data_IF_209944762284
#
_entry.id   IF_209944762284
#
_cell.length_a   1.000
_cell.length_b   1.000
_cell.length_c   1.000
_cell.angle_alpha   90.00
_cell.angle_beta   90.00
_cell.angle_gamma   90.00
#
_symmetry.space_group_name_H-M   'P 1'
#
loop_
_entity.id
_entity.type
_entity.pdbx_description
1 polymer ?
#
# COMPACT_ATOMS: atom_id res chain seq x y z
N UNK A 1 -29.12 -31.05 2.60
CA UNK A 1 -28.50 -30.54 1.71
C UNK A 1 -27.79 -28.88 1.15
N UNK A 2 -28.53 -28.03 2.35
CA UNK A 2 -28.17 -26.87 2.11
C UNK A 2 -27.22 -26.53 3.38
N UNK A 3 -26.90 -26.89 4.32
CA UNK A 3 -25.96 -26.63 5.36
C UNK A 3 -24.29 -27.27 4.70
N UNK A 4 -24.46 -28.34 4.34
CA UNK A 4 -23.22 -29.00 3.41
C UNK A 4 -22.26 -28.10 2.71
N UNK A 5 -22.90 -27.42 1.71
CA UNK A 5 -22.67 -26.24 1.17
C UNK A 5 -21.89 -25.06 1.46
N UNK A 6 -23.16 -24.59 2.27
CA UNK A 6 -22.50 -23.41 3.26
C UNK A 6 -21.15 -23.70 4.06
N UNK A 7 -20.91 -25.07 4.07
CA UNK A 7 -19.89 -24.98 4.87
C UNK A 7 -18.42 -25.24 4.12
N UNK A 8 -18.44 -25.89 2.88
CA UNK A 8 -17.76 -25.83 1.90
C UNK A 8 -17.19 -24.11 0.86
N UNK A 9 -18.24 -23.73 1.14
CA UNK A 9 -18.29 -22.07 0.59
C UNK A 9 -16.97 -21.10 1.61
N UNK A 10 -17.61 -21.46 3.44
CA UNK A 10 -17.12 -20.89 3.89
C UNK A 10 -15.42 -21.60 4.04
N UNK A 11 -15.33 -22.78 3.67
CA UNK A 11 -13.66 -23.23 3.76
C UNK A 11 -12.84 -22.76 2.60
N UNK A 12 -13.78 -22.53 1.79
CA UNK A 12 -12.83 -21.88 0.55
C UNK A 12 -12.81 -20.71 0.39
N UNK A 13 -13.36 -19.98 1.00
CA UNK A 13 -13.31 -18.54 1.46
C UNK A 13 -11.92 -18.28 2.21
N UNK A 14 -12.28 -18.80 3.41
CA UNK A 14 -10.89 -18.92 4.61
C UNK A 14 -9.41 -19.50 3.96
N UNK A 15 -10.12 -20.39 3.24
CA UNK A 15 -8.26 -20.87 2.19
C UNK A 15 -7.90 -19.86 1.32
N UNK A 16 -8.99 -19.34 0.84
CA UNK A 16 -8.49 -18.28 -0.30
C UNK A 16 -8.08 -17.04 0.12
N UNK A 17 -8.84 -16.60 1.74
CA UNK A 17 -7.88 -15.78 2.61
C UNK A 17 -6.54 -15.95 2.82
N UNK A 18 -6.41 -16.98 3.40
CA UNK A 18 -4.89 -17.04 4.02
C UNK A 18 -4.01 -17.62 2.88
N UNK A 19 -4.30 -17.30 1.61
CA UNK A 19 -3.38 -17.25 0.37
C UNK A 19 -2.89 -15.98 0.09
N UNK A 20 -3.61 -14.79 0.42
CA UNK A 20 -2.85 -13.52 0.59
C UNK A 20 -1.69 -13.63 1.50
N UNK A 21 -0.59 -13.75 0.20
CA UNK A 21 0.81 -13.02 0.60
C UNK A 21 0.58 -11.74 1.31
N UNK A 22 1.06 -11.63 2.63
CA UNK A 22 1.46 -10.71 3.35
C UNK A 22 2.81 -10.59 2.89
N UNK A 23 2.82 -9.85 2.19
CA UNK A 23 3.97 -9.38 1.51
C UNK A 23 4.87 -7.85 1.99
N UNK A 24 6.17 -8.06 3.00
CA UNK A 24 6.07 -7.04 3.57
C UNK A 24 6.71 -6.05 3.20
N UNK A 25 6.09 -4.93 3.10
CA UNK A 25 6.60 -3.38 2.73
C UNK A 25 7.67 -3.42 2.29
N UNK A 26 7.77 -3.21 1.13
CA UNK A 26 9.15 -3.57 0.02
C UNK A 26 10.07 -2.56 0.95
N UNK A 27 11.53 -2.88 0.65
CA UNK A 27 11.98 -1.72 0.92
C UNK A 27 12.51 -0.80 0.18
N UNK A 28 12.36 0.78 -0.19
CA UNK A 28 12.65 1.46 -1.18
C UNK A 28 13.79 2.35 -0.68
N UNK A 29 14.47 2.30 -1.58
CA UNK A 29 15.91 3.83 -1.52
C UNK A 29 15.34 4.92 -1.85
N UNK A 30 15.76 6.25 -1.12
CA UNK A 30 15.36 7.26 -1.28
C UNK A 30 16.39 8.19 -2.56
N UNK A 31 15.76 8.42 -3.52
CA UNK A 31 16.84 8.90 -4.45
C UNK A 31 16.67 11.10 -4.49
N UNK A 32 15.47 11.45 -4.40
CA UNK A 32 15.29 12.80 -3.94
C UNK A 32 14.48 13.43 -2.96
N UNK A 33 14.43 14.25 -2.24
CA UNK A 33 13.07 15.28 -1.55
C UNK A 33 12.79 15.89 -2.73
N UNK A 34 11.38 15.99 -3.38
CA UNK A 34 10.51 16.71 -3.76
C UNK A 34 9.99 18.15 -3.02
N UNK A 35 9.26 17.56 -2.01
CA UNK A 35 8.84 18.44 -0.80
C UNK A 35 8.49 18.16 0.54
N UNK A 36 8.40 18.19 1.53
CA UNK A 36 7.92 17.78 2.58
C UNK A 36 7.13 16.53 2.87
N UNK A 37 6.34 16.10 1.93
CA UNK A 37 5.75 14.96 1.98
C UNK A 37 5.76 14.23 0.39
N UNK A 38 6.40 14.77 0.03
CA UNK A 38 6.85 13.41 -1.55
C UNK A 38 7.97 13.72 -1.88
N UNK A 39 8.73 12.30 -2.29
CA UNK A 39 9.85 11.98 -2.25
C UNK A 39 9.60 11.66 -3.82
N UNK A 40 10.98 10.97 -4.37
CA UNK A 40 11.52 10.12 -5.73
C UNK A 40 12.03 9.21 -5.00
N UNK A 41 11.74 7.91 -5.19
CA UNK A 41 12.36 6.92 -5.37
C UNK A 41 13.94 6.31 -6.39
N UNK A 42 14.55 5.64 -5.99
CA UNK A 42 15.25 5.06 -6.99
C UNK A 42 15.14 4.69 -8.45
N UNK A 43 13.68 3.69 -8.13
CA UNK A 43 13.17 3.13 -9.62
C UNK A 43 12.25 4.30 -10.07
N UNK A 44 12.37 5.50 -9.73
CA UNK A 44 11.68 7.06 -10.49
C UNK A 44 10.26 7.13 -10.22
N UNK A 45 9.68 6.11 -9.57
CA UNK A 45 8.55 6.46 -8.57
C UNK A 45 8.33 7.74 -7.58
N UNK A 46 7.49 8.45 -7.73
CA UNK A 46 7.30 9.30 -6.96
C UNK A 46 6.22 8.94 -5.93
N UNK A 47 6.34 9.40 -4.47
CA UNK A 47 5.45 9.19 -3.36
C UNK A 47 5.27 9.81 -2.35
N UNK A 48 4.01 10.09 -2.35
CA UNK A 48 3.22 11.26 -1.20
C UNK A 48 2.99 10.34 0.10
N UNK A 49 3.29 11.23 0.97
CA UNK A 49 2.61 10.47 2.30
C UNK A 49 1.22 10.73 2.88
N UNK A 50 0.66 9.98 2.88
CA UNK A 50 -0.77 10.14 3.33
C UNK A 50 -0.56 10.42 4.66
N UNK A 51 -1.97 11.30 4.87
CA UNK A 51 -2.22 12.52 5.57
C UNK A 51 -1.43 13.55 6.30
N UNK A 52 -0.41 13.40 5.42
CA UNK A 52 0.42 14.82 5.66
C UNK A 52 0.29 15.31 4.23
N UNK A 53 0.55 17.01 4.28
CA UNK A 53 0.21 17.99 3.62
C UNK A 53 1.18 18.96 3.86
N UNK A 54 2.05 19.30 3.46
CA UNK A 54 3.23 20.09 3.40
C UNK A 54 3.37 21.83 2.69
N UNK A 55 3.11 22.79 3.34
CA UNK A 55 3.96 24.00 2.67
C UNK A 55 4.43 23.74 1.08
N UNK A 56 4.05 24.08 -0.13
CA UNK A 56 4.59 23.56 -0.87
C UNK A 56 5.71 24.65 -1.60
N UNK A 57 7.02 23.78 -2.15
CA UNK A 57 7.59 24.66 -2.97
C UNK A 57 7.80 25.97 -3.32
N UNK A 58 7.97 27.19 -3.46
CA UNK A 58 7.24 27.95 -3.99
C UNK A 58 6.34 28.82 -4.34
N UNK A 59 5.40 28.09 -3.29
CA UNK A 59 3.77 28.70 -3.67
C UNK A 59 3.88 29.76 -2.31
N UNK A 60 4.69 29.43 -1.02
CA UNK A 60 4.22 30.24 0.07
C UNK A 60 5.65 30.82 0.46
N UNK A 61 5.66 32.12 0.19
CA UNK A 61 6.66 33.25 0.26
C UNK A 61 6.30 34.68 1.13
#
# INVERSE_FOLDING_TARGET
>A
MSSLHRLWATALAATMLALVPLAPAGAASVAYVVDGDTIRLSSGTYVRLIGIDTPEVGQCG
#
